data_IF_172314422557
#
_entry.id   IF_172314422557
#
_cell.length_a   1.000
_cell.length_b   1.000
_cell.length_c   1.000
_cell.angle_alpha   90.00
_cell.angle_beta   90.00
_cell.angle_gamma   90.00
#
_symmetry.space_group_name_H-M   'P 1'
#
loop_
_entity.id
_entity.type
_entity.pdbx_description
1 polymer ?
#
# COMPACT_ATOMS: atom_id res chain seq x y z
N UNK A 1 29.70 5.11 12.14
CA UNK A 1 29.95 4.19 10.99
C UNK A 1 28.80 3.89 10.61
N UNK A 2 27.97 3.92 9.35
CA UNK A 2 26.90 3.22 8.52
C UNK A 2 26.65 1.72 9.19
N UNK A 3 25.25 1.71 9.85
CA UNK A 3 24.76 0.18 10.73
C UNK A 3 24.59 -0.10 8.96
N UNK A 4 24.56 -0.27 7.88
CA UNK A 4 24.51 -0.38 6.61
C UNK A 4 25.11 -0.47 5.88
N UNK A 5 25.04 -1.79 5.22
CA UNK A 5 26.29 -2.69 4.01
C UNK A 5 26.17 -2.62 2.70
N UNK A 6 26.36 -1.56 1.79
CA UNK A 6 25.96 -1.40 0.37
C UNK A 6 26.35 -3.20 -0.64
N UNK A 7 27.47 -3.60 0.02
CA UNK A 7 28.08 -4.59 -0.72
C UNK A 7 26.74 -5.87 -0.50
N UNK A 8 26.26 -5.55 0.36
CA UNK A 8 25.22 -7.30 0.71
C UNK A 8 24.08 -7.18 -0.31
N UNK A 9 23.61 -5.87 -1.33
CA UNK A 9 22.68 -5.75 -2.22
C UNK A 9 23.29 -6.65 -3.77
N UNK A 10 24.42 -7.00 -3.74
CA UNK A 10 24.65 -7.52 -4.77
C UNK A 10 24.91 -9.00 -4.58
N UNK A 11 25.13 -9.12 -3.09
CA UNK A 11 26.11 -10.57 -3.03
C UNK A 11 24.94 -11.43 -3.04
N UNK A 12 25.04 -12.29 -3.96
CA UNK A 12 24.04 -13.83 -3.77
C UNK A 12 23.80 -14.34 -2.49
N UNK A 13 24.54 -14.23 -1.66
CA UNK A 13 24.28 -15.30 -0.31
C UNK A 13 23.55 -14.69 0.50
N UNK A 14 24.15 -13.14 0.89
CA UNK A 14 23.33 -12.25 1.65
C UNK A 14 22.02 -11.90 0.84
N UNK A 15 21.27 -12.32 -0.51
CA UNK A 15 20.14 -11.82 -1.15
C UNK A 15 19.33 -13.37 -0.68
N UNK A 16 20.18 -14.67 -0.06
CA UNK A 16 19.15 -15.70 0.62
C UNK A 16 18.49 -15.06 1.75
N UNK A 17 18.63 -14.21 2.44
CA UNK A 17 18.08 -13.80 3.74
C UNK A 17 16.71 -13.25 3.46
N UNK A 18 16.51 -12.23 2.71
CA UNK A 18 15.28 -11.60 1.48
C UNK A 18 14.58 -12.23 0.93
N UNK A 19 15.09 -13.48 0.67
CA UNK A 19 14.43 -14.66 -0.68
C UNK A 19 12.83 -14.35 -0.58
N UNK A 20 12.27 -14.49 0.71
CA UNK A 20 11.10 -14.98 0.76
C UNK A 20 10.11 -13.43 0.67
N UNK A 21 10.40 -12.39 1.33
CA UNK A 21 9.79 -11.20 1.08
C UNK A 21 9.82 -10.58 -0.29
N UNK A 22 10.97 -11.11 -1.47
CA UNK A 22 11.59 -10.68 -2.63
C UNK A 22 10.53 -11.38 -3.79
N UNK A 23 10.32 -12.69 -3.62
CA UNK A 23 9.23 -13.73 -4.20
C UNK A 23 7.98 -13.09 -3.68
N UNK A 24 7.67 -12.71 -2.51
CA UNK A 24 6.37 -12.10 -1.85
C UNK A 24 5.88 -11.43 -3.10
N UNK A 25 6.55 -10.28 -3.12
CA UNK A 25 6.97 -8.62 -3.87
C UNK A 25 6.58 -9.54 -5.44
N UNK A 26 7.31 -10.01 -6.24
CA UNK A 26 7.57 -10.56 -7.52
C UNK A 26 6.58 -11.54 -7.62
N UNK A 27 5.60 -12.52 -6.97
CA UNK A 27 4.32 -12.80 -7.39
C UNK A 27 3.03 -12.24 -7.32
N UNK A 28 3.71 -10.69 -6.94
CA UNK A 28 2.06 -9.96 -6.65
C UNK A 28 1.15 -9.86 -8.14
N UNK A 29 1.62 -9.65 -9.20
CA UNK A 29 0.91 -10.01 -10.18
C UNK A 29 0.37 -11.42 -10.57
N UNK A 30 0.69 -12.44 -10.61
CA UNK A 30 0.18 -13.33 -10.81
C UNK A 30 -1.11 -13.28 -9.74
N UNK A 31 -0.75 -13.12 -8.24
CA UNK A 31 -1.85 -13.47 -7.57
C UNK A 31 -3.25 -12.67 -7.61
N UNK A 32 -2.96 -11.35 -7.82
CA UNK A 32 -4.16 -10.44 -8.38
C UNK A 32 -4.92 -11.04 -10.06
N UNK A 33 -4.18 -11.91 -10.65
CA UNK A 33 -5.07 -12.89 -11.57
C UNK A 33 -5.58 -13.89 -11.40
N UNK A 34 -4.82 -14.95 -9.86
CA UNK A 34 -5.56 -15.61 -9.16
C UNK A 34 -6.88 -15.52 -9.22
N UNK A 35 -6.75 -14.49 -8.02
CA UNK A 35 -7.86 -13.78 -7.40
C UNK A 35 -8.70 -13.38 -8.59
N UNK A 36 -8.96 -12.11 -9.52
CA UNK A 36 -9.57 -11.74 -10.73
C UNK A 36 -10.05 -13.02 -11.80
N UNK A 37 -9.39 -14.12 -11.59
CA UNK A 37 -10.47 -15.31 -12.63
C UNK A 37 -11.09 -15.52 -11.64
N UNK A 38 -11.60 -15.41 -10.52
CA UNK A 38 -12.51 -15.80 -9.88
C UNK A 38 -14.07 -15.14 -10.01
N UNK A 39 -13.92 -13.66 -10.29
CA UNK A 39 -14.80 -12.63 -10.94
C UNK A 39 -16.33 -13.34 -11.05
N UNK A 40 -17.41 -12.94 -10.28
CA UNK A 40 -18.76 -13.34 -10.57
C UNK A 40 -19.33 -12.32 -10.91
N UNK A 41 -19.80 -12.10 -11.71
CA UNK A 41 -21.24 -10.85 -11.79
C UNK A 41 -22.18 -10.57 -11.08
N UNK A 42 -22.15 -9.78 -10.67
CA UNK A 42 -22.80 -9.25 -9.19
C UNK A 42 -23.99 -9.46 -9.71
N UNK A 43 -25.04 -10.07 -8.95
CA UNK A 43 -26.65 -10.53 -8.83
C UNK A 43 -26.78 -10.02 -7.45
N UNK A 44 -27.40 -8.86 -7.44
CA UNK A 44 -28.08 -7.74 -6.42
C UNK A 44 -29.42 -7.56 -6.93
N UNK A 45 -30.04 -7.93 -7.85
CA UNK A 45 -30.98 -7.51 -8.24
C UNK A 45 -31.18 -6.38 -9.24
N UNK A 46 -31.72 -6.51 -10.02
CA UNK A 46 -32.81 -5.03 -11.28
C UNK A 46 -32.47 -3.84 -10.60
N UNK A 47 -31.38 -3.03 -11.03
CA UNK A 47 -30.94 -1.70 -10.65
C UNK A 47 -30.52 -0.96 -9.04
N UNK A 48 -30.09 -2.81 -8.58
CA UNK A 48 -29.68 -2.18 -7.30
C UNK A 48 -28.38 -0.71 -7.39
N UNK A 49 -28.99 -0.36 -6.22
CA UNK A 49 -28.03 1.15 -5.89
C UNK A 49 -28.18 0.81 -4.54
N UNK A 50 -26.78 1.01 -3.46
CA UNK A 50 -26.87 1.21 -1.96
C UNK A 50 -27.25 2.40 -1.45
N UNK A 51 -27.35 2.83 -0.66
CA UNK A 51 -27.55 4.05 0.22
C UNK A 51 -26.20 4.67 0.58
N UNK A 52 -24.95 3.41 1.03
CA UNK A 52 -24.08 3.92 1.22
C UNK A 52 -23.07 2.62 1.14
N UNK A 53 -21.57 2.41 1.45
CA UNK A 53 -20.99 1.52 0.80
C UNK A 53 -19.96 1.33 2.20
N UNK A 54 -19.66 0.22 3.39
CA UNK A 54 -18.69 -0.12 4.52
C UNK A 54 -18.02 -0.89 3.77
N UNK A 55 -17.07 -0.72 4.14
CA UNK A 55 -15.70 -1.78 3.68
C UNK A 55 -15.19 -2.09 4.61
N UNK A 56 -14.74 -2.96 5.31
CA UNK A 56 -14.03 -3.45 5.96
C UNK A 56 -12.88 -4.86 5.29
N UNK A 57 -11.72 -5.07 6.56
CA UNK A 57 -10.67 -5.54 6.08
C UNK A 57 -9.29 -4.93 5.83
N UNK A 58 -8.24 -5.62 5.81
CA UNK A 58 -6.82 -5.10 5.52
C UNK A 58 -6.45 -3.98 4.57
N UNK A 59 -7.29 -3.97 3.35
CA UNK A 59 -7.20 -3.08 2.03
C UNK A 59 -8.51 -1.97 2.19
N UNK A 60 -9.21 -2.15 3.35
CA UNK A 60 -10.67 -1.20 3.23
C UNK A 60 -10.32 -0.04 2.77
N UNK A 61 -8.92 0.33 3.17
CA UNK A 61 -8.75 2.05 3.35
C UNK A 61 -7.83 2.08 1.60
N UNK A 62 -7.74 1.29 1.06
CA UNK A 62 -6.88 1.81 -0.19
C UNK A 62 -8.33 1.67 -1.24
N UNK A 63 -9.37 0.55 -1.43
CA UNK A 63 -10.72 0.87 -1.66
C UNK A 63 -11.51 1.91 -1.68
N UNK A 64 -11.86 2.31 -0.06
CA UNK A 64 -12.36 3.80 0.01
C UNK A 64 -11.05 4.85 -0.57
N UNK A 65 -9.82 5.21 -0.65
CA UNK A 65 -9.36 6.06 -1.36
C UNK A 65 -9.37 5.81 -2.90
N UNK A 66 -10.01 4.79 -3.82
CA UNK A 66 -10.47 4.94 -4.88
C UNK A 66 -12.00 5.43 -5.44
N UNK A 67 -12.45 4.93 -4.18
CA UNK A 67 -14.03 5.03 -4.58
C UNK A 67 -14.57 6.84 -3.83
N UNK A 68 -13.50 7.07 -2.76
CA UNK A 68 -14.43 8.26 -2.42
C UNK A 68 -14.57 9.61 -3.46
N UNK A 69 -13.52 9.46 -4.12
CA UNK A 69 -13.56 10.81 -5.16
C UNK A 69 -15.09 10.63 -5.97
N UNK A 70 -15.14 9.59 -6.31
CA UNK A 70 -16.06 9.44 -7.69
C UNK A 70 -17.10 8.35 -7.34
N UNK A 71 -17.60 8.19 -6.46
CA UNK A 71 -18.44 6.90 -5.82
C UNK A 71 -19.75 7.96 -5.80
N UNK A 72 -21.10 7.89 -6.28
CA UNK A 72 -22.04 8.33 -6.41
C UNK A 72 -22.99 8.63 -4.45
N UNK A 73 -22.25 7.97 -3.96
CA UNK A 73 -23.13 7.37 -2.34
C UNK A 73 -21.73 7.55 -1.51
N UNK A 74 -21.74 7.71 0.10
CA UNK A 74 -20.97 7.81 0.62
C UNK A 74 -20.03 6.45 0.83
N UNK A 75 -18.87 6.24 1.27
CA UNK A 75 -17.99 5.20 1.30
C UNK A 75 -16.71 5.43 2.77
N UNK A 76 -17.65 4.30 3.34
CA UNK A 76 -16.58 4.30 4.84
C UNK A 76 -15.99 2.99 4.87
N UNK A 77 -14.74 3.09 5.13
CA UNK A 77 -13.51 2.19 5.55
C UNK A 77 -13.78 1.98 7.33
N UNK A 78 -14.61 0.88 7.56
CA UNK A 78 -14.49 0.74 9.22
C UNK A 78 -13.55 -0.38 9.70
N UNK A 79 -12.90 0.00 10.59
CA UNK A 79 -11.53 -0.36 11.01
C UNK A 79 -11.89 -1.38 12.90
N UNK A 80 -13.14 -1.61 12.82
CA UNK A 80 -13.44 -2.31 14.40
C UNK A 80 -14.19 -3.14 13.46
N UNK A 81 -14.47 -4.07 14.90
CA UNK A 81 -15.42 -5.30 14.60
C UNK A 81 -16.70 -4.73 14.71
N UNK A 82 -17.75 -6.00 13.93
CA UNK A 82 -19.22 -5.26 13.17
C UNK A 82 -19.72 -4.34 12.39
N UNK A 83 -20.27 -3.71 12.51
CA UNK A 83 -20.93 -2.38 11.56
C UNK A 83 -21.36 -1.13 12.25
N UNK A 84 -20.87 -0.08 11.69
CA UNK A 84 -21.92 1.22 11.87
C UNK A 84 -22.82 0.46 12.55
N UNK A 85 -23.52 1.89 13.26
CA UNK A 85 -24.99 1.48 13.76
C UNK A 85 -26.17 1.96 12.77
N UNK A 86 -25.30 2.62 12.10
CA UNK A 86 -26.30 3.18 10.88
C UNK A 86 -26.65 1.96 9.39
N UNK A 87 -25.90 1.13 9.55
CA UNK A 87 -25.91 -0.02 8.66
C UNK A 87 -27.30 -0.89 8.34
N UNK A 88 -27.56 -1.58 7.27
CA UNK A 88 -28.62 -1.75 7.01
C UNK A 88 -29.08 -1.94 5.78
N UNK A 89 -30.35 -2.74 5.52
CA UNK A 89 -30.68 -3.27 3.98
C UNK A 89 -30.70 -2.47 2.97
N UNK A 90 -30.60 -1.24 2.73
CA UNK A 90 -30.12 -0.30 2.11
C UNK A 90 -28.50 0.16 1.61
N UNK A 91 -27.51 -0.64 2.53
CA UNK A 91 -26.36 -0.89 2.47
C UNK A 91 -25.52 -1.65 1.98
N UNK A 92 -24.25 -1.69 1.40
CA UNK A 92 -23.60 -2.46 0.73
C UNK A 92 -22.04 -3.44 1.85
N UNK A 93 -22.22 -3.96 2.00
CA UNK A 93 -20.76 -4.33 3.03
C UNK A 93 -20.14 -4.81 2.26
N UNK A 94 -18.40 -4.41 1.85
CA UNK A 94 -17.41 -4.61 1.50
C UNK A 94 -16.61 -5.82 2.64
N UNK A 95 -15.95 -6.97 2.43
CA UNK A 95 -15.68 -7.62 3.12
C UNK A 95 -14.57 -8.30 2.27
N UNK A 96 -13.30 -7.62 3.08
CA UNK A 96 -11.82 -7.98 1.90
C UNK A 96 -11.17 -9.03 3.37
N UNK A 97 -11.28 -10.28 3.21
CA UNK A 97 -10.88 -11.46 3.80
C UNK A 97 -9.47 -11.66 2.97
N UNK A 98 -7.63 -11.43 3.21
CA UNK A 98 -6.92 -12.10 2.60
C UNK A 98 -6.99 -13.36 3.08
N UNK A 99 -6.26 -14.55 2.69
CA UNK A 99 -6.26 -15.96 3.15
C UNK A 99 -5.68 -16.09 4.34
N UNK A 100 -4.57 -15.44 5.11
CA UNK A 100 -3.83 -15.51 6.50
C UNK A 100 -4.80 -15.01 7.23
N UNK A 101 -5.73 -15.23 7.82
CA UNK A 101 -6.25 -14.88 9.11
C UNK A 101 -7.66 -13.65 8.62
N UNK A 102 -8.79 -14.04 8.12
CA UNK A 102 -10.10 -13.63 8.18
C UNK A 102 -9.86 -13.58 9.98
N UNK A 103 -10.00 -12.22 10.48
CA UNK A 103 -9.69 -12.30 11.74
C UNK A 103 -11.08 -12.48 12.44
N UNK A 104 -10.91 -12.27 13.66
CA UNK A 104 -12.60 -12.17 14.04
C UNK A 104 -13.40 -11.08 13.93
N UNK A 105 -12.90 -10.03 13.27
CA UNK A 105 -13.51 -8.98 13.28
C UNK A 105 -14.18 -8.64 11.67
N UNK A 106 -13.56 -9.12 11.06
CA UNK A 106 -14.29 -9.52 9.54
C UNK A 106 -15.16 -10.85 9.35
N UNK A 107 -15.18 -11.95 10.24
CA UNK A 107 -16.22 -12.66 10.80
C UNK A 107 -17.63 -12.03 11.30
N UNK A 108 -17.11 -11.33 12.38
CA UNK A 108 -18.18 -10.47 13.32
C UNK A 108 -18.99 -9.44 12.24
N UNK A 109 -18.14 -8.91 11.57
CA UNK A 109 -18.67 -7.88 10.53
C UNK A 109 -19.42 -8.17 9.31
N UNK A 110 -19.17 -9.35 8.68
CA UNK A 110 -20.10 -10.56 8.10
C UNK A 110 -21.19 -10.91 8.52
N UNK A 111 -21.20 -11.63 9.58
CA UNK A 111 -22.03 -11.79 10.18
C UNK A 111 -23.70 -11.01 10.40
N UNK A 112 -22.94 -9.88 10.98
CA UNK A 112 -23.64 -8.94 11.04
C UNK A 112 -24.25 -7.95 10.32
N UNK A 113 -23.37 -7.68 8.83
CA UNK A 113 -23.85 -7.70 7.64
C UNK A 113 -25.59 -8.60 7.30
N UNK A 114 -25.08 -9.64 7.13
CA UNK A 114 -26.28 -10.76 7.22
C UNK A 114 -27.42 -10.60 8.14
N UNK A 115 -27.33 -10.62 9.00
CA UNK A 115 -28.28 -10.44 10.28
C UNK A 115 -29.05 -8.87 9.97
N UNK A 116 -28.44 -7.99 9.75
CA UNK A 116 -29.11 -6.54 9.17
C UNK A 116 -29.43 -6.57 7.72
N UNK A 117 -29.60 -7.38 7.01
CA UNK A 117 -30.07 -7.62 5.49
C UNK A 117 -29.42 -6.85 5.02
N UNK A 118 -28.16 -6.58 4.84
CA UNK A 118 -27.18 -5.69 3.65
C UNK A 118 -26.68 -6.58 3.04
N UNK A 119 -27.28 -6.39 1.66
CA UNK A 119 -26.34 -6.51 0.88
C UNK A 119 -24.55 -6.93 0.95
N UNK A 120 -23.94 -7.77 0.63
CA UNK A 120 -22.59 -8.16 0.62
C UNK A 120 -21.66 -8.68 -0.14
N UNK A 121 -20.54 -7.89 -0.53
CA UNK A 121 -19.75 -8.52 -1.12
C UNK A 121 -18.53 -8.78 -0.36
N UNK A 122 -18.28 -10.12 -0.80
CA UNK A 122 -16.98 -10.63 0.48
C UNK A 122 -15.93 -11.47 -0.57
N UNK A 123 -14.43 -10.54 -0.12
CA UNK A 123 -14.07 -11.85 -1.10
C UNK A 123 -12.82 -12.18 -0.14
N UNK A 124 -12.76 -13.90 -0.07
CA UNK A 124 -12.85 -15.07 1.32
C UNK A 124 -12.36 -16.32 0.74
N UNK A 125 -11.02 -16.73 0.95
CA UNK A 125 -11.16 -18.15 0.67
C UNK A 125 -12.75 -19.10 0.40
N UNK A 126 -13.36 -20.10 0.09
CA UNK A 126 -14.45 -20.29 -0.30
C UNK A 126 -14.91 -21.14 0.97
N UNK A 127 -14.05 -21.94 1.93
CA UNK A 127 -14.22 -23.01 3.23
C UNK A 127 -13.76 -21.90 4.24
N UNK A 128 -13.82 -20.50 4.01
CA UNK A 128 -13.26 -19.29 5.58
C UNK A 128 -14.57 -19.46 6.32
N UNK A 129 -14.17 -18.96 7.37
CA UNK A 129 -14.85 -18.46 8.43
C UNK A 129 -16.01 -17.13 7.71
N UNK A 130 -15.36 -16.12 7.41
CA UNK A 130 -15.44 -15.23 6.80
C UNK A 130 -16.60 -15.51 5.45
N UNK A 131 -16.54 -16.64 4.88
CA UNK A 131 -17.56 -16.64 3.58
C UNK A 131 -18.34 -17.51 4.28
N UNK A 132 -18.56 -18.26 5.11
CA UNK A 132 -19.54 -19.13 5.68
C UNK A 132 -20.60 -18.11 6.62
N UNK A 133 -20.00 -16.66 7.17
CA UNK A 133 -20.54 -15.91 7.99
C UNK A 133 -21.38 -14.97 6.99
N UNK A 134 -20.55 -14.56 5.98
CA UNK A 134 -21.37 -13.53 5.04
C UNK A 134 -22.65 -14.57 4.26
N UNK A 135 -23.13 -15.85 4.27
CA UNK A 135 -23.84 -16.55 3.28
C UNK A 135 -25.07 -16.19 4.14
N UNK A 136 -25.90 -15.47 2.89
CA UNK A 136 -26.91 -15.01 2.20
C UNK A 136 -27.32 -14.89 1.04
N UNK A 137 -28.88 -14.53 0.82
CA UNK A 137 -29.20 -14.87 -0.68
C UNK A 137 -28.69 -13.34 -1.32
N UNK A 138 -28.34 -12.17 -0.69
CA UNK A 138 -27.63 -11.06 -1.23
C UNK A 138 -26.53 -10.79 -1.36
N UNK A 139 -25.54 -11.88 -0.97
CA UNK A 139 -24.42 -12.13 -1.30
C UNK A 139 -23.61 -12.34 -2.24
N UNK A 140 -22.50 -11.92 -2.71
CA UNK A 140 -21.37 -11.78 -4.03
C UNK A 140 -19.91 -12.17 -3.49
N UNK A 141 -20.11 -13.55 -3.81
CA UNK A 141 -19.42 -14.09 -3.20
C UNK A 141 -17.79 -13.89 -4.33
N UNK A 142 -16.31 -13.85 -4.07
CA UNK A 142 -15.58 -13.66 -4.30
C UNK A 142 -14.53 -14.83 -4.09
N UNK A 143 -14.34 -16.07 -4.73
CA UNK A 143 -13.20 -16.61 -3.87
C UNK A 143 -11.62 -16.87 -4.14
N UNK A 144 -11.21 -16.01 -3.11
CA UNK A 144 -9.77 -15.78 -3.02
C UNK A 144 -8.78 -17.00 -3.34
N UNK A 145 -8.14 -16.80 -4.14
CA UNK A 145 -7.24 -17.99 -4.05
C UNK A 145 -5.75 -17.88 -3.70
N UNK A 146 -5.16 -16.08 -3.49
CA UNK A 146 -4.17 -16.05 -2.97
C UNK A 146 -4.32 -15.38 -1.85
N UNK A 147 -3.17 -15.34 -0.37
CA UNK A 147 -3.60 -14.96 0.06
C UNK A 147 -2.69 -13.27 0.42
N UNK A 148 -2.96 -12.85 -0.42
CA UNK A 148 -2.43 -11.36 -0.67
C UNK A 148 -3.87 -10.21 -0.69
N UNK A 149 -4.22 -9.51 0.38
CA UNK A 149 -4.94 -8.35 0.60
C UNK A 149 -5.18 -7.80 -0.59
N UNK A 150 -4.24 -7.14 -1.20
CA UNK A 150 -3.99 -6.32 -2.76
C UNK A 150 -5.47 -7.52 -3.63
N UNK A 151 -4.50 -8.29 -4.05
CA UNK A 151 -5.47 -9.23 -5.17
C UNK A 151 -7.24 -9.01 -4.59
N UNK A 152 -7.17 -9.60 -3.33
CA UNK A 152 -8.76 -9.54 -2.78
C UNK A 152 -9.43 -8.22 -3.37
N UNK A 153 -8.96 -6.70 -2.94
CA UNK A 153 -9.05 -5.44 -3.17
C UNK A 153 -9.34 -5.37 -4.51
N UNK A 154 -8.01 -5.65 -5.58
CA UNK A 154 -8.82 -5.30 -7.02
C UNK A 154 -10.02 -6.03 -7.24
N UNK A 155 -9.90 -7.30 -6.84
CA UNK A 155 -11.25 -8.20 -7.46
C UNK A 155 -12.62 -7.56 -6.77
N UNK A 156 -12.31 -7.40 -5.66
CA UNK A 156 -13.33 -6.73 -5.45
C UNK A 156 -13.84 -4.90 -5.73
N UNK A 157 -12.75 -3.91 -6.48
CA UNK A 157 -13.40 -3.42 -7.08
C UNK A 157 -13.39 -3.42 -8.39
N UNK A 158 -13.61 -4.14 -8.98
CA UNK A 158 -14.23 -4.99 -10.07
C UNK A 158 -15.13 -5.06 -10.24
N UNK A 159 -16.21 -6.12 -9.33
CA UNK A 159 -16.91 -6.00 -8.84
C UNK A 159 -17.91 -4.37 -8.75
N UNK A 160 -17.25 -3.94 -7.83
CA UNK A 160 -17.50 -2.60 -7.40
C UNK A 160 -18.04 -1.41 -9.03
N UNK A 161 -17.01 -1.56 -9.64
CA UNK A 161 -17.41 -1.31 -11.13
C UNK A 161 -18.44 -1.58 -12.08
N UNK A 162 -18.60 -2.95 -11.87
CA UNK A 162 -19.51 -3.63 -12.70
C UNK A 162 -21.53 -2.97 -11.50
N UNK A 163 -21.27 -2.56 -10.47
CA UNK A 163 -22.33 -1.88 -9.96
C UNK A 163 -22.35 -0.45 -9.95
N UNK A 164 -21.73 0.13 -11.00
CA UNK A 164 -21.28 1.90 -11.26
C UNK A 164 -20.82 2.71 -10.25
N UNK A 165 -19.68 1.43 -9.04
CA UNK A 165 -19.90 2.73 -7.82
C UNK A 165 -18.38 3.23 -7.80
N UNK A 166 -17.54 3.05 -9.20
CA UNK A 166 -16.38 3.18 -9.65
C UNK A 166 -15.83 3.18 -10.66
N UNK A 167 -15.19 4.07 -10.95
CA UNK A 167 -14.35 3.71 -12.46
C UNK A 167 -13.77 2.37 -12.86
N UNK A 168 -14.22 2.21 -14.46
CA UNK A 168 -13.10 0.70 -14.90
C UNK A 168 -11.74 0.60 -14.34
N UNK A 169 -11.46 -0.66 -13.67
CA UNK A 169 -10.49 -1.56 -12.88
C UNK A 169 -10.23 -2.86 -14.14
N UNK A 170 -9.29 -2.28 -14.61
CA UNK A 170 -8.81 -3.95 -15.15
C UNK A 170 -7.16 -4.83 -14.64
N UNK A 171 -7.90 -5.65 -13.91
CA UNK A 171 -7.01 -6.47 -12.78
C UNK A 171 -5.59 -7.14 -13.77
N UNK A 172 -5.62 -7.21 -15.48
CA UNK A 172 -5.14 -7.50 -15.82
C UNK A 172 -3.39 -6.77 -16.09
N UNK A 173 -3.86 -5.10 -16.01
CA UNK A 173 -2.97 -4.17 -16.43
C UNK A 173 -2.86 -3.93 -15.08
N UNK A 174 -3.26 -3.94 -13.69
CA UNK A 174 -2.95 -3.69 -12.12
C UNK A 174 -1.79 -4.79 -12.11
N UNK A 175 -1.96 -5.88 -12.76
CA UNK A 175 -0.99 -7.45 -12.23
C UNK A 175 0.18 -7.06 -13.36
N UNK A 176 0.05 -6.77 -14.29
CA UNK A 176 1.20 -6.36 -15.22
C UNK A 176 2.08 -5.32 -14.65
N UNK A 177 1.74 -3.95 -13.90
CA UNK A 177 2.11 -3.39 -13.56
C UNK A 177 3.05 -4.03 -12.52
N UNK A 178 2.57 -4.83 -11.76
CA UNK A 178 3.18 -5.14 -10.58
C UNK A 178 4.45 -6.06 -10.71
N UNK A 179 4.06 -6.58 -12.12
CA UNK A 179 5.22 -7.74 -12.97
C UNK A 179 6.24 -6.89 -12.94
N UNK A 180 5.89 -5.30 -14.01
CA UNK A 180 7.21 -4.88 -14.07
C UNK A 180 7.90 -3.90 -13.70
N UNK A 181 7.46 -4.16 -12.02
CA UNK A 181 8.10 -3.23 -10.88
C UNK A 181 8.89 -4.43 -10.40
N UNK A 182 8.35 -5.85 -10.43
CA UNK A 182 9.68 -6.80 -10.16
C UNK A 182 10.38 -7.15 -11.00
N UNK A 183 10.62 -6.90 -12.10
CA UNK A 183 11.64 -6.85 -13.16
C UNK A 183 12.88 -5.93 -12.96
N UNK A 184 12.40 -4.61 -12.61
CA UNK A 184 13.00 -3.77 -12.65
C UNK A 184 13.90 -3.71 -11.37
N UNK A 185 13.31 -4.66 -10.71
CA UNK A 185 13.63 -4.53 -8.95
C UNK A 185 14.42 -5.84 -8.86
N UNK A 186 14.19 -6.18 -9.42
CA UNK A 186 14.73 -8.03 -9.37
C UNK A 186 16.09 -7.98 -9.10
N UNK A 187 16.77 -9.00 -7.70
CA UNK A 187 17.66 -9.70 -6.89
C UNK A 187 18.52 -9.37 -8.32
N UNK A 188 18.62 -9.91 -9.34
CA UNK A 188 19.41 -9.75 -10.52
C UNK A 188 20.07 -8.93 -11.36
N UNK A 189 19.76 -7.72 -11.18
CA UNK A 189 20.56 -6.73 -11.48
C UNK A 189 20.87 -5.87 -10.29
N UNK A 190 22.19 -5.40 -10.79
CA UNK A 190 23.17 -4.97 -10.09
C UNK A 190 22.87 -3.61 -9.66
N UNK A 191 23.15 -2.72 -8.26
CA UNK A 191 22.88 -1.71 -7.53
C UNK A 191 22.82 -0.54 -8.84
N UNK A 192 23.48 -0.24 -9.53
CA UNK A 192 23.41 0.45 -10.66
C UNK A 192 22.56 0.85 -11.53
N UNK A 193 21.86 -0.73 -11.69
CA UNK A 193 20.34 -0.39 -12.39
C UNK A 193 19.20 -0.99 -11.58
N UNK A 194 19.57 -0.86 -10.69
CA UNK A 194 18.06 -1.22 -9.71
C UNK A 194 17.90 -0.24 -8.82
N UNK A 195 16.57 0.34 -9.42
CA UNK A 195 16.21 1.82 -8.78
C UNK A 195 15.42 1.53 -7.38
N UNK A 196 15.05 0.16 -6.52
CA UNK A 196 14.97 -0.01 -5.62
C UNK A 196 15.85 -0.26 -4.56
N UNK A 197 17.26 -0.86 -5.12
CA UNK A 197 18.36 -0.85 -4.40
C UNK A 197 19.42 0.43 -3.93
N UNK A 198 19.19 1.62 -5.17
CA UNK A 198 19.26 3.04 -5.17
C UNK A 198 18.28 3.39 -4.01
N UNK A 199 17.56 3.34 -3.72
CA UNK A 199 16.10 3.72 -2.73
C UNK A 199 16.84 3.08 -1.35
N UNK A 200 17.02 1.85 -1.27
CA UNK A 200 17.42 1.53 0.13
C UNK A 200 18.67 2.21 0.14
N UNK A 201 19.86 2.49 -0.32
CA UNK A 201 21.06 2.96 0.11
C UNK A 201 20.31 4.60 0.51
N UNK A 202 19.80 5.19 -0.81
CA UNK A 202 19.32 6.67 -0.05
C UNK A 202 18.82 6.43 1.49
N UNK A 203 18.10 5.65 1.57
CA UNK A 203 17.57 5.30 3.35
C UNK A 203 18.74 4.91 4.43
N UNK A 204 20.01 4.38 4.11
CA UNK A 204 20.38 3.91 4.79
C UNK A 204 20.62 4.40 6.63
N UNK A 205 20.78 5.72 6.21
CA UNK A 205 21.31 6.27 7.76
C UNK A 205 20.04 7.38 7.88
N UNK A 206 18.87 7.34 7.13
CA UNK A 206 18.23 8.34 6.89
C UNK A 206 16.66 8.14 8.00
N UNK A 207 15.88 9.07 8.26
CA UNK A 207 14.69 8.59 9.17
C UNK A 207 13.46 9.33 7.48
N UNK A 208 13.27 8.43 7.65
CA UNK A 208 12.52 8.69 6.15
C UNK A 208 10.91 9.59 6.23
N UNK A 209 10.85 10.68 5.68
CA UNK A 209 9.10 11.06 5.55
C UNK A 209 8.52 11.27 4.45
N UNK A 210 7.30 10.33 4.57
CA UNK A 210 7.27 10.01 3.03
C UNK A 210 5.87 10.99 2.62
N UNK A 211 5.85 11.63 1.70
CA UNK A 211 4.92 12.31 0.93
C UNK A 211 3.80 11.87 -0.55
N UNK A 212 2.71 11.90 -0.27
CA UNK A 212 2.18 12.07 -1.91
C UNK A 212 1.32 12.85 -1.67
N UNK A 213 1.29 13.70 -3.21
CA UNK A 213 0.22 14.69 -3.31
C UNK A 213 -1.31 13.57 -3.34
N UNK A 214 -1.37 13.06 -4.38
CA UNK A 214 -3.06 12.74 -4.47
C UNK A 214 -3.03 11.18 -3.33
N UNK A 215 -4.69 11.26 -3.16
CA UNK A 215 -5.31 10.47 -2.05
C UNK A 215 -4.15 8.79 -2.67
N UNK A 216 -4.16 8.40 -3.08
CA UNK A 216 -3.86 7.19 -3.65
C UNK A 216 -2.00 7.40 -3.27
N UNK A 217 -1.44 8.63 -3.81
CA UNK A 217 0.17 8.19 -3.15
C UNK A 217 0.64 8.54 -2.06
N UNK A 218 -0.84 9.15 -1.61
CA UNK A 218 -0.78 9.64 -0.02
C UNK A 218 -0.58 8.35 0.81
N UNK A 219 -1.91 7.30 0.39
CA UNK A 219 -2.03 5.87 0.80
C UNK A 219 -0.99 5.17 0.84
N UNK A 220 -0.21 5.10 -0.52
CA UNK A 220 1.13 3.92 -1.11
C UNK A 220 2.27 4.93 -0.25
N UNK A 221 2.54 5.77 0.23
CA UNK A 221 3.59 6.83 1.15
C UNK A 221 3.34 6.23 2.80
N UNK A 222 2.31 5.85 2.63
CA UNK A 222 1.75 5.34 4.54
C UNK A 222 1.98 3.97 4.59
N UNK A 223 1.62 2.92 2.94
CA UNK A 223 2.38 1.72 2.98
C UNK A 223 3.68 1.29 3.18
N UNK A 224 4.42 2.20 2.33
CA UNK A 224 5.74 1.89 2.32
C UNK A 224 6.71 2.86 3.71
N UNK A 225 6.23 3.39 4.36
CA UNK A 225 6.79 4.00 5.58
C UNK A 225 6.24 2.80 6.73
N UNK A 226 5.25 2.42 6.73
CA UNK A 226 4.91 0.86 7.16
C UNK A 226 5.61 -0.44 7.43
N UNK A 227 6.61 -0.49 5.78
CA UNK A 227 7.29 -1.73 5.56
C UNK A 227 8.94 -1.24 5.93
N UNK A 228 9.04 0.24 5.56
CA UNK A 228 10.45 0.81 5.81
C UNK A 228 10.42 0.36 7.53
N UNK A 229 9.27 0.71 8.40
CA UNK A 229 9.74 0.76 9.99
C UNK A 229 9.55 -0.79 10.25
N UNK A 230 8.95 -1.62 9.73
CA UNK A 230 9.16 -3.34 10.12
C UNK A 230 10.60 -3.46 9.53
N UNK A 231 11.26 -3.63 8.43
CA UNK A 231 12.44 -3.52 7.58
C UNK A 231 13.80 -3.33 8.73
N UNK A 232 13.75 -1.82 9.32
CA UNK A 232 14.78 -1.06 9.92
C UNK A 232 14.38 -1.35 11.18
N UNK A 233 13.36 -1.18 11.62
CA UNK A 233 12.87 -0.74 13.14
C UNK A 233 12.96 0.65 13.63
N UNK A 234 13.67 1.72 12.40
CA UNK A 234 13.26 2.82 12.67
C UNK A 234 12.21 3.78 12.42
N UNK A 235 12.08 5.37 12.90
CA UNK A 235 11.05 5.87 12.78
C UNK A 235 11.15 6.25 11.38
N UNK A 236 10.24 6.14 10.23
CA UNK A 236 9.83 6.55 9.48
C UNK A 236 7.78 6.94 9.11
N UNK A 237 7.89 8.46 8.76
CA UNK A 237 6.52 8.96 8.73
C UNK A 237 6.21 8.93 7.53
N UNK A 238 4.41 9.07 7.24
CA UNK A 238 3.90 9.57 6.43
C UNK A 238 2.41 10.36 6.81
N UNK A 239 3.00 11.61 6.41
CA UNK A 239 2.02 12.55 6.71
C UNK A 239 1.82 13.59 5.70
N UNK A 240 1.10 15.02 6.06
CA UNK A 240 0.38 15.82 5.13
C UNK A 240 1.63 16.91 5.52
N UNK A 241 2.27 17.71 4.15
CA UNK A 241 3.17 18.54 4.04
C UNK A 241 3.00 19.53 5.54
N UNK A 242 2.31 19.87 5.87
CA UNK A 242 2.47 20.81 7.18
C UNK A 242 2.86 20.16 8.41
N UNK A 243 2.69 18.86 8.55
CA UNK A 243 3.12 17.98 9.96
C UNK A 243 4.37 17.73 9.34
N UNK A 244 4.92 17.35 8.33
CA UNK A 244 6.79 17.36 7.55
C UNK A 244 7.28 18.40 7.58
N UNK A 245 7.18 19.83 7.05
CA UNK A 245 7.99 20.35 7.28
C UNK A 245 8.31 21.08 8.44
N UNK A 246 7.48 21.10 9.34
CA UNK A 246 8.70 21.22 10.80
C UNK A 246 9.54 20.17 11.05
N UNK A 247 9.54 18.93 11.10
CA UNK A 247 10.57 17.52 10.61
C UNK A 247 11.41 17.94 10.06
N UNK A 248 11.86 18.75 8.43
CA UNK A 248 12.71 19.31 7.93
C UNK A 248 13.63 20.41 7.86
N UNK A 249 12.47 21.27 9.02
CA UNK A 249 13.26 22.58 9.30
C UNK A 249 14.26 22.47 10.67
N UNK A 250 13.87 21.47 11.64
CA UNK A 250 14.47 21.18 12.76
C UNK A 250 15.23 20.03 12.78
N UNK A 251 16.32 19.44 11.08
CA UNK A 251 16.63 18.87 10.74
C UNK A 251 18.63 19.19 11.28
N UNK A 252 18.93 18.57 11.76
CA UNK A 252 20.49 19.26 12.52
C UNK A 252 21.16 19.41 11.50
N UNK A 253 22.06 20.50 11.36
CA UNK A 253 22.59 21.21 10.35
C UNK A 253 23.66 19.79 10.28
N UNK A 254 24.47 19.65 8.82
CA UNK A 254 25.32 18.30 8.37
C UNK A 254 26.52 19.10 8.56
N UNK A 255 27.62 18.12 9.64
CA UNK A 255 28.86 18.45 9.79
C UNK A 255 29.70 17.37 9.48
N UNK A 256 30.62 17.66 8.44
CA UNK A 256 30.70 17.24 7.04
C UNK A 256 32.05 16.53 8.19
N UNK A 257 32.55 17.17 9.24
CA UNK A 257 33.61 16.92 10.01
C UNK A 257 33.36 16.20 11.11
N UNK A 258 32.06 16.02 11.41
CA UNK A 258 31.72 15.20 12.63
C UNK A 258 32.33 13.81 12.98
N UNK A 259 33.11 13.68 14.43
CA UNK A 259 33.58 12.40 14.78
C UNK A 259 32.55 11.49 14.62
N UNK A 260 32.53 10.05 13.79
CA UNK A 260 31.96 9.01 13.78
C UNK A 260 31.77 8.41 15.27
N UNK A 261 32.82 8.51 16.31
CA UNK A 261 32.98 7.60 17.70
C UNK A 261 32.07 9.08 18.62
N UNK A 262 31.65 9.77 18.22
CA UNK A 262 31.01 11.11 18.62
C UNK A 262 29.71 10.90 19.81
N UNK A 263 29.50 9.76 19.61
CA UNK A 263 28.16 9.12 19.89
C UNK A 263 27.04 8.89 18.84
N UNK A 264 26.21 8.03 19.24
CA UNK A 264 25.00 7.37 18.23
C UNK A 264 24.62 8.05 17.50
N UNK A 265 25.16 7.81 15.82
CA UNK A 265 24.60 8.24 14.57
C UNK A 265 23.40 8.98 14.24
N UNK A 266 23.05 10.16 14.71
CA UNK A 266 22.01 10.73 14.39
C UNK A 266 20.78 10.36 12.50
N UNK A 267 19.69 9.40 12.94
CA UNK A 267 19.32 9.88 11.44
C UNK A 267 18.76 11.03 10.75
N UNK A 268 18.99 11.36 9.50
CA UNK A 268 18.94 12.39 8.99
C UNK A 268 17.52 12.25 8.47
N UNK A 269 16.79 13.24 8.51
CA UNK A 269 15.34 13.20 7.80
C UNK A 269 16.01 13.37 5.79
N UNK A 270 15.19 12.44 5.49
CA UNK A 270 15.24 12.45 3.81
C UNK A 270 13.74 12.37 3.12
N UNK A 271 13.35 13.45 2.40
CA UNK A 271 11.84 12.90 2.37
C UNK A 271 11.84 12.65 0.91
N UNK A 272 10.88 11.42 1.15
CA UNK A 272 10.75 10.61 0.14
C UNK A 272 9.30 11.33 -0.44
N UNK A 273 9.22 11.41 -2.07
CA UNK A 273 8.00 11.68 -2.67
C UNK A 273 7.48 10.95 -3.30
N UNK A 274 6.70 10.06 -2.83
CA UNK A 274 5.36 9.46 -4.03
C UNK A 274 5.15 10.05 -4.67
N UNK A 275 5.08 10.07 -6.00
CA UNK A 275 4.43 11.12 -6.88
C UNK A 275 3.47 9.88 -8.51
N UNK A 276 2.58 9.84 -7.99
CA UNK A 276 1.51 9.36 -9.09
C UNK A 276 1.03 9.81 -10.72
N UNK A 277 1.74 10.93 -10.72
CA UNK A 277 1.45 12.01 -11.62
C UNK A 277 -0.15 12.89 -12.03
N UNK A 278 -0.84 12.68 -11.15
CA UNK A 278 -1.75 13.45 -10.73
C UNK A 278 -1.19 14.56 -10.19
N UNK A 279 -1.70 15.81 -10.75
CA UNK A 279 -1.33 17.43 -10.13
C UNK A 279 -2.71 18.17 -9.82
N UNK A 280 -2.34 19.04 -9.14
CA UNK A 280 -3.55 19.58 -8.37
C UNK A 280 -2.47 21.02 -7.66
N UNK A 281 -3.12 22.25 -8.07
CA UNK A 281 -2.12 23.78 -7.84
C UNK A 281 -1.85 23.24 -6.53
N UNK A 282 -2.93 22.77 -5.60
CA UNK A 282 -2.57 22.88 -4.41
C UNK A 282 -1.14 21.87 -3.53
N UNK A 283 -1.32 21.13 -4.54
CA UNK A 283 -0.42 19.73 -4.36
C UNK A 283 0.87 20.42 -4.99
N UNK A 284 0.78 20.98 -6.06
CA UNK A 284 2.13 21.28 -6.83
C UNK A 284 3.01 22.65 -5.84
N UNK A 285 1.83 23.32 -5.02
CA UNK A 285 2.50 24.45 -3.93
C UNK A 285 3.09 23.50 -3.03
N UNK A 286 2.49 22.76 -2.43
CA UNK A 286 3.17 21.86 -0.82
C UNK A 286 4.32 21.31 -1.36
N UNK A 287 4.67 20.11 -2.62
CA UNK A 287 5.43 19.96 -3.22
C UNK A 287 6.58 20.88 -3.32
N UNK A 288 6.57 22.20 -3.95
CA UNK A 288 7.47 23.04 -3.50
C UNK A 288 7.87 23.53 -2.54
N UNK A 289 7.21 23.62 -1.67
CA UNK A 289 7.58 24.09 -0.48
C UNK A 289 8.15 23.40 0.46
N UNK A 290 7.56 22.06 0.10
CA UNK A 290 8.60 20.73 1.01
C UNK A 290 10.35 20.52 0.16
N UNK A 291 10.06 20.45 -1.05
CA UNK A 291 11.43 20.31 -1.83
C UNK A 291 12.40 21.97 -0.95
N UNK A 292 11.83 22.81 -1.71
CA UNK A 292 12.35 24.25 -0.85
C UNK A 292 13.07 24.19 0.32
N UNK A 293 12.19 24.00 1.92
CA UNK A 293 12.81 23.57 2.74
C UNK A 293 13.09 22.20 2.43
N UNK A 294 13.35 21.60 2.09
CA UNK A 294 14.70 20.32 2.25
C UNK A 294 15.79 20.82 1.48
N UNK A 295 15.97 21.48 0.34
CA UNK A 295 17.23 22.32 0.09
C UNK A 295 17.71 23.02 1.03
N UNK A 296 16.82 24.11 2.11
CA UNK A 296 17.58 25.26 2.52
C UNK A 296 18.21 24.40 3.72
N UNK A 297 17.72 22.92 4.50
CA UNK A 297 18.29 22.68 5.33
C UNK A 297 18.93 20.69 4.99
N UNK A 298 19.32 21.24 4.21
CA UNK A 298 20.55 20.00 3.45
C UNK A 298 20.02 18.63 3.48
N UNK A 299 18.63 18.37 3.48
CA UNK A 299 17.77 17.31 3.49
C UNK A 299 17.47 17.03 2.15
N UNK A 300 18.23 15.35 2.07
CA UNK A 300 17.83 14.67 0.59
C UNK A 300 16.70 14.45 0.57
N UNK A 301 16.22 14.50 -0.90
CA UNK A 301 14.85 14.14 -1.65
C UNK A 301 15.19 13.19 -2.67
N UNK A 302 14.18 12.45 -2.20
CA UNK A 302 14.23 11.29 -3.36
C UNK A 302 12.62 10.73 -4.14
N UNK A 303 12.40 10.71 -5.05
CA UNK A 303 11.35 10.62 -5.96
C UNK A 303 10.84 9.06 -6.09
N UNK A 304 9.77 8.40 -5.59
CA UNK A 304 9.35 7.03 -6.06
C UNK A 304 7.94 7.18 -7.05
N UNK A 305 8.26 7.42 -8.76
CA UNK A 305 7.40 7.58 -9.53
C UNK A 305 6.47 6.71 -10.29
N UNK A 306 5.15 7.26 -10.65
CA UNK A 306 4.46 6.13 -11.28
C UNK A 306 3.27 7.08 -11.91
N UNK A 307 3.49 7.31 -13.61
CA UNK A 307 2.91 8.37 -14.23
C UNK A 307 1.89 7.75 -15.08
N UNK A 308 1.87 6.14 -15.41
CA UNK A 308 1.29 5.38 -16.43
C UNK A 308 0.30 4.84 -15.45
N UNK A 309 -0.96 4.18 -16.69
CA UNK A 309 -1.69 3.66 -16.05
C UNK A 309 -2.88 4.11 -15.83
N UNK A 310 -3.64 3.85 -15.13
CA UNK A 310 -5.09 4.35 -14.46
C UNK A 310 -4.50 3.79 -13.03
N UNK A 311 -5.41 4.73 -12.66
CA UNK A 311 -5.32 5.25 -10.68
C UNK A 311 -4.57 4.42 -9.74
N UNK A 312 -5.19 3.15 -9.97
CA UNK A 312 -5.05 2.04 -9.56
C UNK A 312 -3.38 0.92 -9.95
N UNK A 313 -3.48 1.27 -10.71
CA UNK A 313 -2.18 0.82 -11.40
C UNK A 313 -0.96 1.69 -11.06
N UNK A 314 -0.91 3.01 -10.95
CA UNK A 314 -0.09 3.89 -10.62
C UNK A 314 0.22 3.61 -8.89
N UNK A 315 -0.94 3.59 -7.97
CA UNK A 315 -0.49 3.05 -6.66
C UNK A 315 -0.23 1.72 -6.37
N UNK A 316 0.08 1.00 -7.44
CA UNK A 316 0.31 -0.28 -7.38
C UNK A 316 1.98 0.17 -7.75
N UNK A 317 2.31 0.57 -8.68
CA UNK A 317 3.63 0.48 -8.97
C UNK A 317 4.31 1.52 -7.72
N UNK A 318 3.85 2.47 -7.22
CA UNK A 318 4.47 3.22 -6.24
C UNK A 318 4.74 2.53 -4.62
N UNK A 319 3.72 1.43 -4.38
CA UNK A 319 3.89 0.63 -3.37
C UNK A 319 5.13 -0.31 -3.52
N UNK A 320 4.57 -1.21 -4.76
CA UNK A 320 5.70 -2.14 -5.01
C UNK A 320 7.07 -1.38 -4.92
N UNK A 321 7.56 -0.20 -5.89
CA UNK A 321 8.84 0.42 -5.98
C UNK A 321 9.06 0.41 -4.25
N UNK A 322 8.41 1.02 -3.62
CA UNK A 322 8.81 1.36 -1.87
C UNK A 322 9.29 -0.25 -1.36
N UNK A 323 7.93 -0.76 -1.44
CA UNK A 323 8.28 -2.40 -0.77
C UNK A 323 9.57 -2.68 -1.39
N UNK A 324 9.91 -2.95 -2.38
CA UNK A 324 11.29 -3.51 -2.62
C UNK A 324 12.32 -2.61 -2.21
N UNK A 325 12.37 -1.33 -2.61
CA UNK A 325 13.28 -0.65 -0.95
C UNK A 325 13.27 -0.82 0.09
N UNK A 326 12.19 -1.48 0.64
CA UNK A 326 12.27 -1.76 2.22
C UNK A 326 12.49 -3.08 1.95
N UNK A 327 12.52 -4.01 1.62
CA UNK A 327 13.42 -5.29 1.56
C UNK A 327 14.76 -5.37 0.92
N UNK A 328 14.96 -4.28 0.33
CA UNK A 328 16.75 -4.09 0.22
C UNK A 328 17.49 -3.47 1.35
N UNK A 329 16.79 -2.44 1.72
CA UNK A 329 16.80 -2.00 3.31
C UNK A 329 17.23 -2.84 4.44
N UNK A 330 16.07 -3.61 4.28
CA UNK A 330 16.11 -4.60 5.07
C UNK A 330 17.69 -5.75 5.61
N UNK A 331 17.90 -5.82 4.00
CA UNK A 331 19.27 -6.83 3.57
C UNK A 331 20.83 -5.87 3.73
N UNK A 332 20.91 -4.97 3.64
CA UNK A 332 21.72 -3.80 3.64
C UNK A 332 22.02 -3.68 5.47
N UNK A 333 20.93 -3.50 6.06
CA UNK A 333 21.00 -3.19 7.96
C UNK A 333 21.17 -4.58 8.31
N UNK A 334 21.15 -6.27 7.89
CA UNK A 334 21.18 -7.17 8.19
C UNK A 334 22.62 -7.44 8.57
N UNK A 335 23.39 -7.45 8.06
CA UNK A 335 25.40 -7.37 8.00
C UNK A 335 25.46 -7.39 9.58
N UNK A 336 24.97 -6.83 10.61
CA UNK A 336 25.62 -6.83 11.81
C UNK A 336 24.33 -7.46 13.33
N UNK A 337 23.22 -8.23 12.62
CA UNK A 337 22.39 -9.02 13.72
C UNK A 337 23.19 -10.56 13.87
N UNK A 338 24.52 -10.84 13.72
CA UNK A 338 24.70 -12.17 14.12
C UNK A 338 25.54 -11.82 15.25
#
# INVERSE_FOLDING_TARGET
MSDFDDSLLDDQEALTRVDAPLRALAGTGARIRMDAAELVRPDLGPGYRPRGVVIVGPESRLVRALLEPCCPVPVVAWPFAGLPAWTGPLDLVVVLAGSVGAGPDEVSSSAEAVRRGAAVIVAAPADSQVARAADSSSTVRIRTRSEDALGSAVAAVSILHELGLCPPVRPGDVAERADMVAEESSPFHDLSDNPAKDLALALADAMPLAWGDSVLAARAARRVAEALRRASGRPALAAVSAELLPVIEGAPAHDPFADPDDGPARLRPVLVIFDDGERSPAGDEQRDRLVAAAELHDVRVCAVLADDGGALDRYVTLRQKGLYGAAYLELGLSGRRT
#
